data_IF_302991936851
#
_entry.id   IF_302991936851
#
_cell.length_a   1.000
_cell.length_b   1.000
_cell.length_c   1.000
_cell.angle_alpha   90.00
_cell.angle_beta   90.00
_cell.angle_gamma   90.00
#
_symmetry.space_group_name_H-M   'P 1'
#
loop_
_entity.id
_entity.type
_entity.pdbx_description
1 polymer ?
#
# COMPACT_ATOMS: atom_id res chain seq x y z
N UNK A 1 18.78 -1.52 -30.29
CA UNK A 1 18.39 -2.84 -30.02
C UNK A 1 19.34 -3.30 -29.16
N UNK A 2 18.42 -4.27 -27.82
CA UNK A 2 19.15 -4.47 -26.81
C UNK A 2 20.33 -5.65 -27.46
N UNK A 3 21.41 -5.95 -26.57
CA UNK A 3 22.18 -7.05 -27.28
C UNK A 3 21.82 -8.17 -26.08
N UNK A 4 22.03 -9.09 -26.69
CA UNK A 4 21.59 -10.19 -25.58
C UNK A 4 22.66 -9.93 -23.86
N UNK A 5 23.91 -9.44 -24.26
CA UNK A 5 24.11 -9.17 -22.56
C UNK A 5 23.42 -8.12 -21.63
N UNK A 6 22.99 -7.17 -22.08
CA UNK A 6 22.01 -6.34 -21.96
C UNK A 6 20.70 -6.57 -21.43
N UNK A 7 19.95 -7.85 -21.97
CA UNK A 7 19.02 -8.55 -21.96
C UNK A 7 19.23 -9.90 -20.81
N UNK A 8 20.19 -10.45 -20.96
CA UNK A 8 20.13 -11.26 -19.56
C UNK A 8 20.74 -10.77 -18.19
N UNK A 9 21.47 -9.47 -18.32
CA UNK A 9 21.81 -8.52 -16.96
C UNK A 9 20.53 -8.33 -16.53
N UNK A 10 19.61 -7.29 -17.31
CA UNK A 10 18.04 -7.01 -17.21
C UNK A 10 17.12 -7.73 -16.04
N UNK A 11 17.03 -9.24 -16.61
CA UNK A 11 16.27 -10.17 -16.51
C UNK A 11 17.29 -10.49 -14.74
N UNK A 12 18.45 -11.13 -14.56
CA UNK A 12 19.21 -11.04 -13.54
C UNK A 12 18.75 -9.96 -12.46
N UNK A 13 18.75 -8.78 -12.62
CA UNK A 13 19.10 -8.02 -11.70
C UNK A 13 17.21 -7.64 -11.63
N UNK A 14 16.45 -7.98 -12.36
CA UNK A 14 15.20 -7.57 -11.99
C UNK A 14 14.89 -9.02 -11.12
N UNK A 15 15.34 -10.10 -11.48
CA UNK A 15 14.70 -10.99 -10.54
C UNK A 15 15.74 -11.02 -9.15
N UNK A 16 16.65 -10.32 -8.96
CA UNK A 16 17.40 -9.99 -7.80
C UNK A 16 16.60 -8.54 -6.88
N UNK A 17 16.23 -8.15 -7.59
CA UNK A 17 15.62 -6.74 -7.33
C UNK A 17 13.96 -7.01 -6.63
N UNK A 18 13.62 -7.85 -7.39
CA UNK A 18 12.31 -8.36 -6.94
C UNK A 18 12.33 -8.93 -5.46
N UNK A 19 13.11 -10.07 -5.70
CA UNK A 19 13.29 -10.69 -4.31
C UNK A 19 13.80 -9.71 -3.17
N UNK A 20 14.79 -9.10 -3.07
CA UNK A 20 15.09 -7.78 -1.97
C UNK A 20 14.04 -7.33 -1.35
N UNK A 21 13.13 -6.36 -2.63
CA UNK A 21 12.70 -5.85 -1.95
C UNK A 21 11.22 -6.72 -1.43
N UNK A 22 11.11 -7.69 -1.83
CA UNK A 22 9.89 -8.75 -1.45
C UNK A 22 10.11 -9.43 -0.20
N UNK A 23 10.99 -9.44 0.21
CA UNK A 23 11.85 -9.92 1.72
C UNK A 23 11.64 -8.53 2.27
N UNK A 24 12.21 -7.02 2.00
CA UNK A 24 11.89 -6.07 2.96
C UNK A 24 10.57 -5.99 3.30
N UNK A 25 9.74 -5.94 2.24
CA UNK A 25 8.14 -5.91 2.20
C UNK A 25 7.46 -6.99 3.31
N UNK A 26 8.36 -8.03 3.42
CA UNK A 26 7.71 -9.23 4.09
C UNK A 26 8.40 -8.87 6.00
N UNK A 27 9.10 -8.04 6.06
CA UNK A 27 9.89 -8.08 7.61
C UNK A 27 8.99 -6.42 7.82
N UNK A 28 8.97 -5.68 7.04
CA UNK A 28 7.88 -4.83 6.84
C UNK A 28 6.41 -4.70 7.83
N UNK A 29 5.61 -6.00 7.14
CA UNK A 29 4.55 -5.87 7.72
C UNK A 29 4.13 -6.51 9.32
N UNK A 30 4.89 -6.88 9.94
CA UNK A 30 4.80 -6.89 11.35
C UNK A 30 4.92 -5.69 11.91
N UNK A 31 5.71 -5.03 11.81
CA UNK A 31 6.02 -3.28 12.05
C UNK A 31 4.85 -2.52 11.35
N UNK A 32 3.98 -2.52 10.77
CA UNK A 32 2.88 -1.99 9.99
C UNK A 32 1.91 -2.44 11.05
N UNK A 33 1.79 -3.25 11.30
CA UNK A 33 0.84 -4.12 12.47
C UNK A 33 1.04 -3.98 13.47
N UNK A 34 2.03 -3.57 14.45
CA UNK A 34 2.59 -2.67 15.24
C UNK A 34 1.91 -1.06 15.63
N UNK A 35 2.44 -0.58 14.75
CA UNK A 35 1.84 0.75 15.00
C UNK A 35 0.95 1.47 14.24
N UNK A 36 0.51 0.87 13.25
CA UNK A 36 -0.93 0.89 12.67
C UNK A 36 -2.22 0.32 13.28
N UNK A 37 -1.62 -0.73 13.96
CA UNK A 37 -2.91 -1.15 14.65
C UNK A 37 -4.05 -0.20 15.35
N UNK A 38 -5.84 0.06 14.60
CA UNK A 38 -6.33 0.40 15.05
C UNK A 38 -6.75 1.73 14.19
N UNK A 39 -5.68 1.92 12.97
CA UNK A 39 -6.01 2.97 11.86
C UNK A 39 -7.41 2.88 11.28
N UNK A 40 -7.48 1.67 11.01
CA UNK A 40 -8.85 1.06 9.90
C UNK A 40 -10.06 2.02 10.82
N UNK A 41 -10.14 2.11 12.45
CA UNK A 41 -11.37 2.46 13.04
C UNK A 41 -11.10 4.01 13.01
N UNK A 42 -10.18 4.85 12.66
CA UNK A 42 -9.73 6.08 12.60
C UNK A 42 -10.77 6.56 11.13
N UNK A 43 -10.19 5.51 10.13
CA UNK A 43 -10.13 5.62 8.53
C UNK A 43 -11.89 5.22 8.70
N UNK A 44 -12.77 4.65 9.90
CA UNK A 44 -14.05 3.98 9.69
C UNK A 44 -14.63 5.37 10.12
N UNK A 45 -14.20 5.83 11.50
CA UNK A 45 -14.98 7.21 11.43
C UNK A 45 -14.59 8.20 10.86
N UNK A 46 -13.55 8.74 10.01
CA UNK A 46 -13.76 9.56 9.15
C UNK A 46 -14.79 9.61 7.86
N UNK A 47 -14.96 8.40 7.72
CA UNK A 47 -15.42 8.15 6.50
C UNK A 47 -17.16 8.39 6.91
N UNK A 48 -17.33 7.86 8.39
CA UNK A 48 -18.50 7.57 9.18
C UNK A 48 -18.83 9.44 9.24
N UNK A 49 -18.08 10.27 9.66
CA UNK A 49 -18.60 12.05 9.36
C UNK A 49 -18.54 12.33 8.31
N UNK A 50 -17.69 11.96 7.52
CA UNK A 50 -18.39 12.64 6.26
C UNK A 50 -19.39 12.25 5.48
N UNK A 51 -20.24 10.84 5.63
CA UNK A 51 -21.62 10.41 5.22
C UNK A 51 -22.60 11.41 6.26
N UNK A 52 -21.98 11.41 7.31
CA UNK A 52 -23.03 11.96 8.41
C UNK A 52 -23.49 13.18 7.59
N UNK A 53 -22.14 14.00 7.41
CA UNK A 53 -22.31 15.80 6.89
C UNK A 53 -23.12 15.52 5.57
N UNK A 54 -23.00 14.52 5.10
CA UNK A 54 -23.50 14.47 3.69
C UNK A 54 -25.23 14.06 3.45
N UNK A 55 -25.37 13.04 4.52
CA UNK A 55 -26.78 13.03 5.13
C UNK A 55 -27.44 13.83 5.30
N UNK A 56 -26.99 14.81 6.33
CA UNK A 56 -27.66 16.19 6.67
C UNK A 56 -27.98 17.00 5.77
N UNK A 57 -27.06 17.33 4.76
CA UNK A 57 -26.88 17.92 3.83
C UNK A 57 -28.13 17.96 2.78
N UNK A 58 -28.28 16.23 2.27
CA UNK A 58 -29.16 16.09 1.51
C UNK A 58 -30.54 15.58 2.08
N UNK A 59 -30.57 15.32 3.16
CA UNK A 59 -32.31 15.34 4.01
C UNK A 59 -32.26 16.34 4.48
N UNK A 60 -31.70 17.31 5.12
CA UNK A 60 -32.64 18.29 6.35
C UNK A 60 -32.23 19.71 5.75
N UNK A 61 -31.56 19.58 4.32
CA UNK A 61 -30.63 20.84 4.11
C UNK A 61 -31.54 21.23 2.54
#
# INVERSE_FOLDING_TARGET
MFSTGQLIFGILFFIVFVIVIAYQYRKDLPLHKRYYKGTVWILIAFIGFIALIATVKFMFM
#
